data_IF_869233976643
#
_entry.id   IF_869233976643
#
_cell.length_a   1.000
_cell.length_b   1.000
_cell.length_c   1.000
_cell.angle_alpha   90.00
_cell.angle_beta   90.00
_cell.angle_gamma   90.00
#
_symmetry.space_group_name_H-M   'P 1'
#
loop_
_entity.id
_entity.type
_entity.pdbx_description
1 polymer ?
#
# COMPACT_ATOMS: atom_id res chain seq x y z
N UNK A 1 -18.78 2.78 14.06
CA UNK A 1 -17.53 2.51 14.20
C UNK A 1 -16.91 1.63 12.85
N UNK A 2 -16.73 2.16 11.94
CA UNK A 2 -15.90 1.45 10.67
C UNK A 2 -14.31 1.08 10.86
N UNK A 3 -13.99 0.32 9.85
CA UNK A 3 -12.55 -0.09 9.82
C UNK A 3 -12.23 0.19 8.48
N UNK A 4 -11.01 0.19 8.41
CA UNK A 4 -10.20 -0.33 6.84
C UNK A 4 -9.29 -1.46 7.05
N UNK A 5 -9.47 -2.11 5.74
CA UNK A 5 -7.98 -3.04 5.59
C UNK A 5 -7.35 -2.68 4.32
N UNK A 6 -6.22 -2.12 4.56
CA UNK A 6 -5.28 -2.50 3.55
C UNK A 6 -4.08 -3.33 3.78
N UNK A 7 -4.08 -3.68 2.01
CA UNK A 7 -3.27 -4.93 1.58
C UNK A 7 -2.11 -5.07 1.04
N UNK A 8 -1.33 -5.62 1.27
CA UNK A 8 -0.13 -5.93 -0.09
C UNK A 8 -0.70 -6.98 -0.94
N UNK A 9 -0.63 -6.98 -1.85
CA UNK A 9 -1.20 -8.54 -2.68
C UNK A 9 -0.09 -8.77 -3.70
N UNK A 10 0.39 -9.80 -4.27
CA UNK A 10 0.52 -10.07 -5.27
C UNK A 10 -0.18 -10.12 -6.97
N UNK A 11 0.15 -10.58 -8.17
CA UNK A 11 -0.13 -10.49 -9.36
C UNK A 11 -1.33 -11.04 -9.26
N UNK A 12 -1.76 -11.92 -8.47
CA UNK A 12 -3.10 -12.64 -8.89
C UNK A 12 -3.97 -12.21 -7.68
N UNK A 13 -3.89 -11.47 -6.52
CA UNK A 13 -4.67 -10.58 -5.94
C UNK A 13 -4.60 -11.44 -4.22
N UNK A 14 -3.55 -12.69 -3.93
CA UNK A 14 -3.71 -12.84 -2.90
C UNK A 14 -2.56 -12.13 -1.81
N UNK A 15 -3.54 -11.78 -0.44
CA UNK A 15 -2.84 -10.82 0.40
C UNK A 15 -1.43 -11.45 0.46
N UNK A 16 -0.71 -10.67 0.64
CA UNK A 16 0.53 -11.30 1.17
C UNK A 16 1.06 -10.62 3.15
N UNK A 17 0.44 -9.01 2.95
CA UNK A 17 0.58 -8.26 4.60
C UNK A 17 -0.72 -7.59 4.54
N UNK A 18 -1.00 -7.59 5.94
CA UNK A 18 -2.96 -7.27 6.20
C UNK A 18 -2.33 -5.79 7.11
N UNK A 19 -2.79 -4.76 6.79
CA UNK A 19 -2.55 -3.70 8.05
C UNK A 19 -4.33 -2.60 8.58
N UNK A 20 -4.64 -3.38 9.67
CA UNK A 20 -5.90 -3.17 9.88
C UNK A 20 -5.92 -1.57 10.48
N UNK A 21 -6.79 -0.13 10.43
CA UNK A 21 -6.61 0.73 11.04
C UNK A 21 -8.60 1.26 11.21
N UNK A 22 -8.87 1.98 12.04
CA UNK A 22 -9.76 2.61 12.10
C UNK A 22 -10.83 3.38 10.26
N UNK A 23 -12.06 3.31 10.54
CA UNK A 23 -11.80 3.69 9.71
C UNK A 23 -12.06 5.00 8.87
N UNK A 24 -11.93 6.07 9.77
CA UNK A 24 -11.43 7.55 9.45
C UNK A 24 -10.27 7.89 8.97
N UNK A 25 -8.73 6.78 9.48
CA UNK A 25 -7.32 6.72 8.92
C UNK A 25 -7.77 7.17 7.61
N UNK A 26 -6.83 7.86 6.90
CA UNK A 26 -6.40 7.83 5.55
C UNK A 26 -5.37 6.72 5.05
N UNK A 27 -5.78 6.62 3.68
CA UNK A 27 -5.43 5.68 3.10
C UNK A 27 -3.61 6.08 2.71
N UNK A 28 -3.43 6.77 2.57
CA UNK A 28 -1.80 7.37 2.71
C UNK A 28 -1.53 6.75 3.91
N UNK A 29 -1.79 6.77 4.97
CA UNK A 29 -1.35 6.43 6.31
C UNK A 29 -1.41 5.14 6.44
N UNK A 30 -2.07 4.46 6.12
CA UNK A 30 -2.19 2.55 5.59
C UNK A 30 -1.13 2.53 4.56
N UNK A 31 -1.01 3.14 3.73
CA UNK A 31 -0.05 2.63 2.72
C UNK A 31 1.20 2.99 3.13
N UNK A 32 1.59 4.31 3.67
CA UNK A 32 2.98 4.24 4.39
C UNK A 32 3.13 3.13 5.79
N UNK A 33 2.74 2.75 5.95
CA UNK A 33 2.33 1.63 7.17
C UNK A 33 3.09 0.14 6.76
N UNK A 34 2.65 -0.05 5.27
CA UNK A 34 3.18 -1.26 4.76
C UNK A 34 4.15 -1.17 4.10
N UNK A 35 4.79 0.30 3.51
CA UNK A 35 6.11 0.42 3.05
C UNK A 35 7.20 -0.45 3.40
N UNK A 36 7.70 -0.89 4.79
CA UNK A 36 8.55 -1.16 4.72
C UNK A 36 8.55 -3.24 4.74
N UNK A 37 6.98 -3.39 4.20
CA UNK A 37 6.95 -4.91 4.73
C UNK A 37 6.69 -5.35 3.00
N UNK A 38 7.01 -4.24 2.08
CA UNK A 38 7.22 -4.30 0.72
C UNK A 38 7.98 -5.64 -0.23
N UNK A 39 7.72 -6.31 -0.70
CA UNK A 39 8.63 -7.68 -1.27
C UNK A 39 9.45 -6.54 -2.19
N UNK A 40 10.82 -7.35 -2.57
CA UNK A 40 11.48 -7.07 -3.81
C UNK A 40 11.06 -7.58 -5.46
N UNK A 41 10.39 -6.58 -5.91
CA UNK A 41 9.42 -6.37 -6.72
C UNK A 41 9.94 -5.74 -7.93
N UNK A 42 9.91 -5.90 -9.34
CA UNK A 42 10.30 -5.76 -10.54
C UNK A 42 9.79 -4.12 -10.79
N UNK A 43 7.50 -4.48 -10.74
CA UNK A 43 6.74 -3.51 -10.90
C UNK A 43 5.81 -3.57 -9.90
N UNK A 44 5.27 -2.41 -9.31
CA UNK A 44 3.88 -2.37 -8.31
C UNK A 44 2.67 -1.58 -9.36
N UNK A 45 1.80 -2.41 -8.99
CA UNK A 45 0.18 -2.02 -9.78
C UNK A 45 -0.44 -1.13 -8.33
N UNK A 46 -0.07 0.80 -8.97
CA UNK A 46 -0.97 1.42 -8.02
C UNK A 46 -1.53 2.38 -8.80
N UNK A 47 -2.55 2.82 -7.73
CA UNK A 47 -4.05 3.59 -8.93
C UNK A 47 -3.13 4.85 -8.55
N UNK A 48 -4.25 5.43 -9.84
CA UNK A 48 -3.16 6.79 -10.62
C UNK A 48 -4.17 8.15 -10.08
N UNK A 49 -5.40 7.53 -9.47
CA UNK A 49 -6.32 8.61 -8.87
C UNK A 49 -5.64 9.18 -7.63
N UNK A 50 -4.33 9.22 -7.04
CA UNK A 50 -3.76 9.41 -5.73
C UNK A 50 -2.94 10.24 -6.51
N UNK A 51 -2.38 11.41 -5.44
CA UNK A 51 -1.32 12.42 -5.68
C UNK A 51 -0.23 12.07 -4.73
N UNK A 52 0.20 10.80 -5.12
CA UNK A 52 0.92 10.10 -3.79
C UNK A 52 2.52 9.91 -4.76
N UNK A 53 3.29 11.04 -5.11
CA UNK A 53 4.20 10.77 -5.37
C UNK A 53 5.70 10.34 -4.47
N UNK A 54 5.29 10.46 -3.11
CA UNK A 54 6.44 10.13 -2.02
C UNK A 54 6.38 9.18 -2.16
N UNK A 55 5.21 7.84 -2.50
CA UNK A 55 5.10 6.54 -2.31
C UNK A 55 5.63 5.91 -3.51
N UNK A 56 5.36 6.69 -4.80
CA UNK A 56 6.25 6.14 -5.68
C UNK A 56 7.30 6.05 -5.45
N UNK A 57 8.29 7.60 -5.57
CA UNK A 57 9.77 7.65 -4.73
C UNK A 57 9.94 6.91 -4.23
N UNK A 58 9.34 6.16 -3.19
CA UNK A 58 9.84 5.16 -2.19
C UNK A 58 9.64 3.46 -2.70
N UNK A 59 9.16 3.26 -3.50
CA UNK A 59 9.33 2.22 -4.13
C UNK A 59 9.78 1.92 -5.33
N UNK A 60 10.13 3.29 -6.23
CA UNK A 60 10.69 2.97 -6.99
C UNK A 60 12.53 2.60 -6.70
N UNK A 61 13.54 1.22 -6.86
CA UNK A 61 14.67 0.69 -7.12
C UNK A 61 14.98 1.19 -7.77
N UNK A 62 16.08 2.02 -8.47
CA UNK A 62 16.83 2.35 -9.27
C UNK A 62 16.83 1.15 -10.18
#
# INVERSE_FOLDING_TARGET
MNTKLHAICDSQGRPLNLFVTAGQVSDYIGARALLSSLPDVDWLLGDRGYDADWFREAVVVP
#
